data_IF_773007973573
#
_entry.id   IF_773007973573
#
_cell.length_a   1.000
_cell.length_b   1.000
_cell.length_c   1.000
_cell.angle_alpha   90.00
_cell.angle_beta   90.00
_cell.angle_gamma   90.00
#
_symmetry.space_group_name_H-M   'P 1'
#
loop_
_entity.id
_entity.type
_entity.pdbx_description
1 polymer ?
#
# COMPACT_ATOMS: atom_id res chain seq x y z
N UNK A 1 58.85 45.86 20.57
CA UNK A 1 57.52 45.10 20.29
C UNK A 1 56.91 44.83 22.04
N UNK A 2 55.96 45.50 21.87
CA UNK A 2 55.25 45.76 22.92
C UNK A 2 54.70 44.16 22.93
N UNK A 3 54.73 43.39 24.59
CA UNK A 3 54.20 42.41 24.58
C UNK A 3 52.93 42.02 24.52
N UNK A 4 51.86 43.25 24.42
CA UNK A 4 50.46 42.52 24.27
C UNK A 4 50.18 41.90 23.31
N UNK A 5 50.46 42.50 21.99
CA UNK A 5 50.67 42.31 20.66
C UNK A 5 50.73 40.75 20.81
N UNK A 6 51.22 39.85 21.28
CA UNK A 6 51.29 38.38 21.33
C UNK A 6 50.04 37.79 21.91
N UNK A 7 49.82 38.22 22.64
CA UNK A 7 48.45 37.69 23.63
C UNK A 7 46.92 38.15 22.84
N UNK A 8 46.87 38.86 21.66
CA UNK A 8 45.68 39.10 21.15
C UNK A 8 45.89 37.98 19.84
N UNK A 9 47.15 37.59 19.06
CA UNK A 9 47.05 36.53 18.45
C UNK A 9 46.84 35.30 19.07
N UNK A 10 46.57 34.76 19.94
CA UNK A 10 46.80 33.54 20.83
C UNK A 10 45.42 33.19 20.95
N UNK A 11 44.48 34.47 21.30
CA UNK A 11 42.47 34.58 21.95
C UNK A 11 42.34 34.34 20.11
N UNK A 12 42.43 34.95 19.46
CA UNK A 12 41.94 34.70 17.90
C UNK A 12 41.84 33.45 17.39
N UNK A 13 43.19 32.18 17.72
CA UNK A 13 42.79 30.96 17.47
C UNK A 13 41.97 30.10 17.66
N UNK A 14 41.27 30.70 18.61
CA UNK A 14 40.21 30.28 19.43
C UNK A 14 38.87 29.85 19.25
N UNK A 15 38.90 30.74 18.32
CA UNK A 15 37.34 30.48 17.93
C UNK A 15 36.88 29.41 17.59
N UNK A 16 35.50 28.47 17.78
CA UNK A 16 35.69 27.11 17.56
C UNK A 16 34.72 27.77 16.09
N UNK A 17 35.93 26.96 15.35
CA UNK A 17 35.20 26.76 13.73
C UNK A 17 33.39 26.56 14.06
N UNK A 18 32.61 27.74 13.48
CA UNK A 18 31.31 26.98 13.39
C UNK A 18 31.34 26.10 12.07
N UNK A 19 31.57 24.83 13.06
CA UNK A 19 31.10 23.08 12.56
C UNK A 19 29.64 22.96 11.88
N UNK A 20 29.69 23.69 10.94
CA UNK A 20 28.25 23.31 10.33
C UNK A 20 27.63 22.39 10.78
N UNK A 21 26.78 22.19 11.77
CA UNK A 21 26.08 20.80 12.28
C UNK A 21 25.90 19.86 10.73
N UNK A 22 26.29 19.26 10.37
CA UNK A 22 25.98 18.02 9.22
C UNK A 22 24.80 17.38 9.91
N UNK A 23 23.65 17.94 10.17
CA UNK A 23 22.64 17.13 9.91
C UNK A 23 22.62 16.36 9.42
N UNK A 24 22.80 14.79 10.12
CA UNK A 24 22.78 13.29 9.41
C UNK A 24 21.40 14.09 8.27
N UNK A 25 21.72 13.79 6.74
CA UNK A 25 20.49 14.14 5.92
C UNK A 25 20.63 12.24 5.91
N UNK A 26 19.35 12.30 6.70
CA UNK A 26 18.49 10.68 6.52
C UNK A 26 18.58 10.38 4.74
N UNK A 27 18.30 11.29 4.19
CA UNK A 27 17.61 11.12 2.26
C UNK A 27 18.62 10.82 1.89
N UNK A 28 18.43 9.83 1.35
CA UNK A 28 19.98 9.54 0.19
C UNK A 28 19.69 10.25 -1.08
N UNK A 29 20.85 10.64 -0.97
CA UNK A 29 21.47 11.56 -2.16
C UNK A 29 21.93 11.20 -3.63
N UNK A 30 21.90 9.83 -3.33
CA UNK A 30 21.94 8.77 -4.62
C UNK A 30 21.17 7.92 -5.20
N UNK A 31 19.85 7.50 -4.49
CA UNK A 31 18.75 6.60 -5.23
C UNK A 31 17.56 7.24 -4.83
N UNK A 32 16.76 6.37 -5.12
CA UNK A 32 15.37 6.72 -4.77
C UNK A 32 14.66 5.58 -3.93
N UNK A 33 14.85 5.98 -2.55
CA UNK A 33 14.55 4.38 -1.90
C UNK A 33 12.80 4.06 -1.94
N UNK A 34 12.72 3.13 -2.38
CA UNK A 34 11.25 2.86 -1.98
C UNK A 34 10.70 1.66 -1.21
N UNK A 35 9.86 1.46 -0.37
CA UNK A 35 9.58 0.54 0.20
C UNK A 35 8.01 0.01 -0.25
N UNK A 36 7.71 -1.15 -0.39
CA UNK A 36 6.71 -1.56 -1.73
C UNK A 36 6.83 -3.42 -0.73
N UNK A 37 5.80 -3.74 -1.03
CA UNK A 37 5.09 -5.39 -0.95
C UNK A 37 5.54 -6.09 -1.95
N UNK A 38 6.79 -7.28 -2.17
CA UNK A 38 6.98 -7.85 -2.99
C UNK A 38 5.69 -8.68 -4.18
N UNK A 39 3.95 -8.88 -3.57
CA UNK A 39 3.55 -9.30 -3.84
C UNK A 39 2.27 -9.23 -3.98
N UNK A 40 1.97 -7.73 -3.72
CA UNK A 40 0.75 -6.64 -3.64
C UNK A 40 0.04 -6.37 -4.94
N UNK A 41 0.03 -7.33 -5.86
CA UNK A 41 -0.73 -7.11 -7.14
C UNK A 41 -2.49 -6.80 -6.89
N UNK A 42 -2.57 -5.37 -7.90
CA UNK A 42 -1.88 -4.95 -8.84
C UNK A 42 -1.27 -4.15 -8.16
N UNK A 43 -0.90 -3.48 -7.12
CA UNK A 43 -0.47 -2.19 -6.50
C UNK A 43 1.05 -1.97 -6.66
N UNK A 44 1.94 -3.35 -6.29
CA UNK A 44 3.31 -3.38 -6.34
C UNK A 44 3.69 -4.73 -6.19
N UNK A 45 4.43 -5.23 -7.41
CA UNK A 45 5.07 -6.23 -7.49
C UNK A 45 6.48 -6.70 -7.26
N UNK A 46 7.30 -7.67 -6.90
CA UNK A 46 8.55 -7.41 -7.15
C UNK A 46 9.10 -7.56 -8.65
N UNK A 47 8.54 -8.24 -9.61
CA UNK A 47 9.11 -8.19 -10.81
C UNK A 47 8.79 -6.32 -11.70
N UNK A 48 8.39 -5.88 -10.54
CA UNK A 48 7.94 -4.53 -11.36
C UNK A 48 7.00 -4.56 -12.16
N UNK A 49 5.89 -5.45 -12.64
CA UNK A 49 4.58 -4.85 -13.28
C UNK A 49 3.27 -4.38 -12.26
N UNK A 50 3.71 -3.81 -11.18
CA UNK A 50 2.98 -3.35 -10.53
C UNK A 50 2.65 -1.79 -10.65
N UNK A 51 1.57 -1.03 -10.75
CA UNK A 51 1.50 0.46 -11.30
C UNK A 51 1.60 1.18 -10.40
N UNK A 52 2.22 0.83 -8.89
CA UNK A 52 2.75 1.65 -7.96
C UNK A 52 4.68 2.07 -8.24
N UNK A 53 5.19 0.77 -9.12
CA UNK A 53 6.13 0.48 -9.12
C UNK A 53 6.78 1.27 -10.61
N UNK A 54 5.68 1.52 -11.38
CA UNK A 54 5.13 2.56 -13.04
C UNK A 54 5.64 3.80 -12.58
N UNK A 55 4.87 4.25 -10.93
CA UNK A 55 4.75 5.90 -10.89
C UNK A 55 6.24 6.06 -10.23
N UNK A 56 7.09 5.20 -9.47
CA UNK A 56 8.25 4.90 -8.53
C UNK A 56 9.40 5.46 -9.91
N UNK A 57 9.22 4.47 -11.18
CA UNK A 57 9.90 4.71 -12.07
C UNK A 57 9.80 6.44 -13.03
N UNK A 58 8.45 6.66 -12.83
CA UNK A 58 8.26 7.82 -13.18
C UNK A 58 8.92 9.42 -12.15
N UNK A 59 8.85 8.98 -10.74
CA UNK A 59 9.43 10.12 -10.08
C UNK A 59 10.50 9.95 -10.40
N UNK A 60 11.34 8.71 -10.11
CA UNK A 60 12.95 8.18 -10.22
C UNK A 60 13.26 9.32 -11.52
N UNK A 61 12.74 8.86 -12.48
CA UNK A 61 13.49 9.55 -13.74
C UNK A 61 13.13 11.30 -13.81
N UNK A 62 12.33 11.25 -12.80
CA UNK A 62 12.36 13.07 -12.61
C UNK A 62 13.02 13.61 -11.74
N UNK A 63 13.44 12.63 -10.73
CA UNK A 63 14.85 13.02 -10.01
C UNK A 63 16.10 12.93 -10.54
N UNK A 64 16.83 12.16 -11.29
CA UNK A 64 17.79 11.36 -11.93
C UNK A 64 18.80 10.65 -11.41
N UNK A 65 17.55 9.78 -10.55
CA UNK A 65 17.82 8.66 -9.25
C UNK A 65 17.74 7.01 -9.68
N UNK A 66 18.45 6.22 -9.58
CA UNK A 66 18.06 4.98 -9.43
C UNK A 66 17.02 4.82 -8.86
N UNK A 67 16.14 3.93 -9.49
CA UNK A 67 15.21 3.43 -8.13
C UNK A 67 15.56 2.05 -7.15
N UNK A 68 15.44 2.06 -6.09
CA UNK A 68 16.35 1.18 -5.14
C UNK A 68 14.94 0.79 -4.06
N UNK A 69 14.42 -0.56 -4.31
CA UNK A 69 12.87 -1.28 -3.79
C UNK A 69 13.74 -2.10 -2.14
N UNK A 70 13.09 -1.58 -1.20
CA UNK A 70 12.82 -2.09 0.29
C UNK A 70 11.79 -2.88 0.56
N UNK A 71 11.97 -4.14 -0.01
CA UNK A 71 10.57 -5.35 -0.17
C UNK A 71 10.41 -5.60 0.95
N UNK A 72 8.75 -5.20 1.45
CA UNK A 72 8.56 -6.03 2.68
C UNK A 72 7.24 -5.99 2.74
N UNK A 73 6.55 -7.36 3.29
CA UNK A 73 4.68 -7.74 3.21
C UNK A 73 4.08 -6.61 3.86
N UNK A 74 3.05 -6.12 3.43
CA UNK A 74 2.56 -4.88 3.83
C UNK A 74 1.29 -5.76 4.52
N UNK A 75 2.38 -5.54 5.73
CA UNK A 75 1.39 -6.17 7.24
C UNK A 75 1.22 -5.01 8.39
N UNK A 76 0.68 -5.54 9.15
CA UNK A 76 0.65 -5.34 10.57
C UNK A 76 2.39 -4.68 11.04
N UNK A 77 2.37 -3.36 10.76
CA UNK A 77 4.18 -3.27 11.21
C UNK A 77 4.95 -2.77 9.99
N UNK A 78 4.62 -2.34 8.92
CA UNK A 78 4.99 -2.31 7.62
C UNK A 78 5.80 -1.26 7.52
N UNK A 79 5.20 0.13 8.00
CA UNK A 79 5.94 1.50 8.59
C UNK A 79 6.97 1.47 9.27
N UNK A 80 6.92 0.83 10.51
CA UNK A 80 7.99 0.90 11.83
C UNK A 80 9.12 0.19 11.36
N UNK A 81 8.91 -1.24 10.03
CA UNK A 81 9.76 -1.61 9.62
C UNK A 81 10.82 -1.59 8.64
N UNK A 82 10.30 -0.39 7.89
CA UNK A 82 10.60 0.16 6.27
C UNK A 82 10.77 1.03 7.25
N UNK A 83 9.93 2.35 6.75
CA UNK A 83 9.91 3.85 6.93
C UNK A 83 10.91 4.01 7.91
N UNK A 84 10.30 4.05 9.27
CA UNK A 84 10.55 4.22 10.52
C UNK A 84 12.17 3.90 10.71
N UNK A 85 11.95 2.43 10.36
CA UNK A 85 13.82 2.00 10.12
C UNK A 85 14.78 2.87 9.28
N UNK A 86 14.72 3.77 8.57
CA UNK A 86 15.52 4.53 8.17
C UNK A 86 15.80 3.42 6.30
N UNK A 87 14.96 2.24 6.25
CA UNK A 87 15.40 1.65 5.12
C UNK A 87 15.31 1.88 3.67
N UNK A 88 14.21 3.02 3.68
CA UNK A 88 13.60 3.49 2.61
C UNK A 88 12.72 4.62 3.01
N UNK A 89 12.67 5.61 2.20
CA UNK A 89 12.25 6.84 2.26
C UNK A 89 11.12 7.56 1.59
N UNK A 90 10.20 6.62 0.61
CA UNK A 90 9.11 6.98 0.24
C UNK A 90 8.23 5.62 0.03
N UNK A 91 7.11 5.59 0.47
CA UNK A 91 5.69 5.06 0.32
C UNK A 91 4.86 5.20 -1.16
N UNK A 92 4.68 4.57 -1.66
CA UNK A 92 4.22 5.29 -3.21
C UNK A 92 2.68 5.21 -3.22
N UNK A 93 1.98 4.32 -2.42
CA UNK A 93 0.29 4.27 -2.16
C UNK A 93 0.00 4.07 -0.83
N UNK A 94 -0.09 5.03 -0.34
CA UNK A 94 -0.92 5.41 1.15
C UNK A 94 -1.87 5.98 1.82
N UNK A 95 -2.31 5.65 2.46
CA UNK A 95 -4.31 6.18 3.17
C UNK A 95 -3.91 7.85 3.79
N UNK A 96 -4.40 8.57 3.12
CA UNK A 96 -4.29 10.02 3.55
C UNK A 96 -4.55 10.28 4.85
N UNK A 97 -4.05 11.14 6.13
CA UNK A 97 -4.02 11.39 7.15
C UNK A 97 -3.66 10.11 8.19
N UNK A 98 -2.64 9.26 7.59
CA UNK A 98 -2.33 8.66 8.63
C UNK A 98 -1.31 8.38 9.10
N UNK A 99 -1.30 8.67 10.75
CA UNK A 99 -0.62 9.39 11.54
C UNK A 99 0.48 9.05 11.43
N UNK A 100 1.39 7.74 11.41
CA UNK A 100 2.89 7.14 11.03
C UNK A 100 3.55 7.91 9.65
N UNK A 101 2.79 8.41 8.67
CA UNK A 101 3.49 8.54 7.47
C UNK A 101 3.01 10.31 7.75
N UNK A 102 4.19 11.49 6.41
CA UNK A 102 3.84 12.50 6.11
C UNK A 102 2.81 12.24 4.61
N UNK A 103 1.99 12.63 4.25
CA UNK A 103 1.28 12.21 3.16
C UNK A 103 1.89 13.84 2.41
N UNK A 104 2.13 13.09 1.10
CA UNK A 104 2.12 14.40 -0.19
C UNK A 104 1.19 14.65 -0.30
N UNK A 105 1.08 15.52 -1.59
CA UNK A 105 -0.16 16.08 -2.14
C UNK A 105 -0.97 14.88 -3.08
N UNK A 106 -2.22 14.97 -2.74
CA UNK A 106 -3.06 13.66 -3.37
C UNK A 106 -2.93 13.68 -5.09
N UNK A 107 -2.33 12.43 -5.48
CA UNK A 107 -2.23 11.97 -7.05
C UNK A 107 -3.66 11.63 -7.46
N UNK A 108 -3.96 10.97 -6.31
CA UNK A 108 -5.22 9.87 -6.99
C UNK A 108 -6.33 9.67 -5.58
N UNK A 109 -7.56 9.40 -6.22
CA UNK A 109 -8.75 9.09 -5.35
C UNK A 109 -9.25 7.81 -5.63
N UNK A 110 -9.68 7.28 -4.91
CA UNK A 110 -10.38 5.63 -5.01
C UNK A 110 -11.44 6.07 -4.25
N UNK A 111 -12.21 4.96 -4.39
CA UNK A 111 -13.51 4.39 -3.55
C UNK A 111 -14.01 3.30 -3.28
N UNK A 112 -14.84 2.83 -2.17
CA UNK A 112 -15.05 1.43 -2.19
C UNK A 112 -16.20 1.27 -3.31
N UNK A 113 -15.81 0.28 -3.64
CA UNK A 113 -16.83 -0.60 -5.06
C UNK A 113 -17.86 -1.80 -4.56
N UNK A 114 -18.88 -2.05 -4.74
CA UNK A 114 -19.60 -3.25 -4.65
C UNK A 114 -19.59 -3.61 -5.91
N UNK A 115 -19.32 -5.00 -6.00
CA UNK A 115 -18.72 -5.84 -7.22
C UNK A 115 -19.94 -6.98 -7.02
N UNK A 116 -20.88 -7.11 -8.11
CA UNK A 116 -21.90 -8.08 -8.42
C UNK A 116 -21.77 -8.54 -10.10
N UNK A 117 -21.78 -10.27 -10.22
CA UNK A 117 -21.91 -10.58 -11.68
C UNK A 117 -22.55 -9.53 -12.68
N UNK A 118 -22.51 -9.63 -13.66
CA UNK A 118 -23.70 -8.56 -14.67
C UNK A 118 -24.58 -9.26 -15.03
N UNK A 119 -24.64 -10.46 -14.93
CA UNK A 119 -26.46 -10.71 -14.79
C UNK A 119 -26.66 -11.08 -13.50
N UNK A 120 -26.70 -10.55 -12.61
CA UNK A 120 -27.23 -10.21 -11.43
C UNK A 120 -28.42 -9.54 -11.06
N UNK A 121 -28.99 -10.25 -10.43
CA UNK A 121 -30.59 -9.10 -10.23
C UNK A 121 -30.14 -8.10 -9.44
N UNK A 122 -28.85 -7.85 -9.00
CA UNK A 122 -28.05 -6.79 -8.26
C UNK A 122 -27.09 -6.09 -8.93
N UNK A 123 -27.20 -5.96 -10.15
CA UNK A 123 -26.25 -5.47 -10.98
C UNK A 123 -26.37 -3.76 -11.27
N UNK A 124 -27.69 -3.35 -11.30
CA UNK A 124 -28.30 -1.81 -11.10
C UNK A 124 -28.36 -1.42 -9.52
N UNK A 125 -27.79 -1.84 -8.83
CA UNK A 125 -27.17 -1.27 -7.50
C UNK A 125 -26.28 -0.49 -7.04
N UNK A 126 -26.38 1.21 -7.07
CA UNK A 126 -25.67 1.71 -7.30
C UNK A 126 -25.24 2.27 -5.65
N UNK A 127 -26.23 1.51 -4.50
CA UNK A 127 -25.55 2.17 -3.24
C UNK A 127 -26.03 0.76 -1.92
N UNK A 128 -25.49 1.30 -0.81
CA UNK A 128 -24.97 0.22 0.07
C UNK A 128 -26.22 0.34 0.77
N UNK A 129 -27.21 1.44 0.62
CA UNK A 129 -28.43 1.45 1.34
C UNK A 129 -29.39 1.11 0.53
N UNK A 130 -29.55 0.05 -0.62
CA UNK A 130 -30.60 -0.26 -1.52
C UNK A 130 -31.19 -1.60 -0.79
N UNK A 131 -32.54 -1.06 -0.72
CA UNK A 131 -33.11 -2.23 0.40
C UNK A 131 -32.89 -3.85 -0.41
N UNK A 132 -32.63 -3.91 -1.70
CA UNK A 132 -32.42 -5.57 -2.66
C UNK A 132 -31.45 -6.28 -1.98
N UNK A 133 -30.41 -5.60 -0.96
CA UNK A 133 -28.98 -5.81 -0.35
C UNK A 133 -29.73 -6.58 1.08
N UNK A 134 -30.82 -6.34 1.84
CA UNK A 134 -31.13 -7.38 2.37
C UNK A 134 -31.26 -8.52 2.86
N UNK A 135 -31.04 -9.17 3.47
CA UNK A 135 -31.29 -10.80 3.35
C UNK A 135 -30.03 -11.72 1.85
N UNK A 136 -29.13 -10.67 1.79
CA UNK A 136 -27.95 -11.42 0.91
C UNK A 136 -26.75 -11.32 1.76
N UNK A 137 -25.83 -12.25 1.59
CA UNK A 137 -24.81 -12.80 1.95
C UNK A 137 -23.67 -11.89 1.27
N UNK A 138 -22.81 -11.02 1.73
CA UNK A 138 -22.06 -10.12 1.41
C UNK A 138 -21.14 -10.27 2.02
N UNK A 139 -19.93 -10.71 1.17
CA UNK A 139 -18.21 -10.63 1.29
C UNK A 139 -17.43 -9.40 1.39
N UNK A 140 -16.69 -9.01 2.34
CA UNK A 140 -16.32 -8.30 3.15
C UNK A 140 -14.89 -8.57 3.24
N UNK A 141 -13.67 -7.21 3.42
CA UNK A 141 -12.55 -7.39 3.82
C UNK A 141 -12.90 -7.03 5.16
N UNK A 142 -12.21 -8.40 6.60
CA UNK A 142 -12.52 -8.16 7.94
C UNK A 142 -11.62 -6.68 8.27
N UNK A 143 -12.02 -5.45 9.24
CA UNK A 143 -11.46 -4.48 9.55
C UNK A 143 -11.60 -3.93 8.38
N UNK A 144 -11.83 -3.62 7.25
CA UNK A 144 -12.05 -3.02 5.92
C UNK A 144 -13.21 -1.63 6.54
N UNK A 145 -13.20 -0.35 6.07
CA UNK A 145 -14.29 0.82 6.69
C UNK A 145 -15.52 0.50 5.75
N UNK A 146 -15.67 -0.09 4.75
CA UNK A 146 -17.05 -0.65 3.97
C UNK A 146 -17.91 -1.59 5.70
N UNK A 147 -17.09 -1.93 6.80
CA UNK A 147 -17.76 -3.00 7.49
C UNK A 147 -18.80 -1.98 8.08
N UNK A 148 -18.04 -0.60 8.75
CA UNK A 148 -18.58 0.18 8.99
C UNK A 148 -20.12 0.76 8.40
N UNK A 149 -20.06 1.09 7.42
CA UNK A 149 -21.32 1.26 6.87
C UNK A 149 -22.25 0.20 6.51
N UNK A 150 -22.03 -1.36 6.28
CA UNK A 150 -22.81 -2.20 6.53
C UNK A 150 -23.31 -2.23 7.58
N UNK A 151 -22.37 -2.19 9.08
CA UNK A 151 -22.97 -2.17 10.27
C UNK A 151 -24.25 -1.20 10.00
N UNK A 152 -24.27 -0.08 9.87
CA UNK A 152 -24.99 0.58 10.02
C UNK A 152 -26.53 1.15 9.22
N UNK A 153 -26.44 -0.28 7.86
CA UNK A 153 -27.41 -0.52 7.02
C UNK A 153 -28.17 -1.92 7.64
N UNK A 154 -27.39 -2.33 8.98
CA UNK A 154 -27.79 -4.01 9.41
C UNK A 154 -27.72 -5.10 8.77
N UNK A 155 -26.01 -4.95 7.30
CA UNK A 155 -26.04 -5.93 6.53
C UNK A 155 -24.95 -6.73 7.03
N UNK A 156 -24.48 -7.08 8.38
CA UNK A 156 -23.79 -7.40 9.06
C UNK A 156 -24.50 -9.22 9.38
N UNK A 157 -25.16 -9.00 9.58
CA UNK A 157 -26.16 -10.55 10.27
C UNK A 157 -25.84 -11.72 9.26
N UNK A 158 -25.47 -11.58 7.96
CA UNK A 158 -25.42 -12.14 6.73
C UNK A 158 -24.02 -12.21 6.02
N UNK A 159 -23.16 -11.07 6.47
CA UNK A 159 -21.84 -10.29 6.17
C UNK A 159 -21.01 -11.85 5.90
N UNK A 160 -20.15 -12.25 4.83
CA UNK A 160 -19.07 -12.89 5.05
C UNK A 160 -17.52 -12.06 5.36
N UNK A 161 -16.87 -12.10 6.21
CA UNK A 161 -15.35 -11.80 6.41
C UNK A 161 -14.58 -12.45 5.96
N UNK A 162 -13.72 -11.77 4.99
CA UNK A 162 -12.36 -12.39 4.57
C UNK A 162 -11.33 -11.98 5.42
N UNK A 163 -9.96 -12.51 6.16
CA UNK A 163 -8.97 -12.43 7.05
C UNK A 163 -8.33 -11.54 6.10
N UNK A 164 -8.00 -10.73 5.79
CA UNK A 164 -6.78 -9.60 5.26
C UNK A 164 -5.40 -10.56 5.66
N UNK A 165 -4.87 -10.80 6.50
CA UNK A 165 -3.70 -10.86 7.23
C UNK A 165 -3.19 -12.97 6.99
N UNK A 166 -3.90 -13.62 6.04
CA UNK A 166 -3.72 -15.01 6.08
C UNK A 166 -3.15 -15.14 4.45
N UNK A 167 -2.85 -14.24 3.29
CA UNK A 167 -2.43 -14.30 1.95
C UNK A 167 -0.80 -14.06 1.88
N UNK A 168 -0.34 -14.10 2.89
CA UNK A 168 1.33 -14.26 2.10
C UNK A 168 1.59 -15.71 2.90
N UNK A 169 2.19 -15.81 1.95
CA UNK A 169 3.04 -17.32 1.74
C UNK A 169 1.86 -18.91 1.47
N UNK A 170 1.52 -19.27 0.68
CA UNK A 170 0.80 -20.45 -0.23
C UNK A 170 1.14 -19.87 -1.42
N UNK A 171 2.31 -21.23 -1.62
CA UNK A 171 3.22 -21.29 -2.64
C UNK A 171 1.73 -21.73 -4.03
N UNK A 172 1.58 -20.77 -4.79
CA UNK A 172 0.74 -21.61 -6.15
C UNK A 172 0.63 -23.04 -6.76
N UNK A 173 1.63 -23.93 -6.17
CA UNK A 173 1.43 -25.23 -6.74
C UNK A 173 0.73 -26.03 -6.29
N UNK A 174 -0.45 -26.27 -5.09
CA UNK A 174 -0.71 -26.94 -4.22
C UNK A 174 -2.51 -26.63 -3.97
N UNK A 175 -2.75 -25.59 -4.69
CA UNK A 175 -4.53 -25.50 -5.42
C UNK A 175 -5.39 -25.57 -6.26
N UNK A 176 -4.39 -26.27 -6.73
CA UNK A 176 -5.21 -26.48 -8.59
C UNK A 176 -6.42 -27.80 -8.31
N UNK A 177 -6.20 -28.84 -7.28
CA UNK A 177 -7.03 -29.29 -7.16
C UNK A 177 -7.40 -29.90 -5.53
N UNK A 178 -8.29 -28.50 -4.82
CA UNK A 178 -9.35 -28.65 -3.97
C UNK A 178 -10.72 -28.98 -4.42
N UNK A 179 -11.66 -29.48 -4.34
CA UNK A 179 -12.78 -29.24 -5.27
C UNK A 179 -14.21 -28.55 -4.37
N UNK A 180 -13.34 -28.02 -3.12
CA UNK A 180 -14.49 -27.51 -1.82
C UNK A 180 -14.64 -26.11 -1.53
N UNK A 181 -13.73 -24.99 -2.84
CA UNK A 181 -14.13 -23.66 -2.67
C UNK A 181 -15.11 -23.29 -3.84
N UNK A 182 -16.54 -23.77 -3.99
CA UNK A 182 -17.45 -23.42 -4.82
C UNK A 182 -18.18 -21.88 -4.62
N UNK A 183 -17.83 -21.57 -3.66
CA UNK A 183 -18.46 -20.31 -3.35
C UNK A 183 -18.00 -19.23 -2.56
N UNK A 184 -16.77 -19.04 -2.56
CA UNK A 184 -15.61 -17.92 -2.26
C UNK A 184 -14.73 -17.75 -3.30
N UNK A 185 -15.35 -16.63 -3.99
CA UNK A 185 -14.06 -16.08 -5.03
C UNK A 185 -13.10 -15.34 -4.15
N UNK A 186 -11.90 -15.56 -4.22
CA UNK A 186 -10.86 -15.41 -3.49
C UNK A 186 -10.13 -13.90 -4.26
N UNK A 187 -11.02 -12.64 -4.01
CA UNK A 187 -10.25 -11.53 -4.23
C UNK A 187 -9.28 -11.22 -3.09
N UNK A 188 -7.94 -10.98 -4.35
CA UNK A 188 -6.70 -10.74 -2.93
C UNK A 188 -6.96 -9.16 -1.96
N UNK A 189 -6.61 -9.04 -0.56
CA UNK A 189 -6.70 -8.77 -0.14
C UNK A 189 -6.21 -6.69 0.16
N UNK A 190 -6.46 -6.20 -0.99
CA UNK A 190 -6.75 -4.64 -0.94
C UNK A 190 -7.64 -3.76 -1.36
N UNK A 191 -9.24 -3.99 -0.92
CA UNK A 191 -10.26 -3.32 -2.41
C UNK A 191 -10.26 -2.13 -1.81
N UNK A 192 -9.91 -1.73 -2.85
CA UNK A 192 -10.53 -0.25 -2.92
C UNK A 192 -10.61 -0.46 -4.31
N UNK A 193 -11.15 0.43 -5.22
CA UNK A 193 -12.06 0.12 -6.80
C UNK A 193 -10.83 -0.09 -7.70
N UNK A 194 -9.66 0.33 -7.39
CA UNK A 194 -8.71 0.37 -8.49
C UNK A 194 -8.32 -1.89 -8.47
N UNK A 195 -8.15 -2.34 -7.46
CA UNK A 195 -8.05 -3.96 -7.15
C UNK A 195 -9.49 -4.34 -7.71
N UNK A 196 -10.29 -3.93 -7.13
CA UNK A 196 -11.85 -4.35 -7.58
C UNK A 196 -12.00 -4.13 -9.18
N UNK A 197 -11.32 -3.61 -9.74
CA UNK A 197 -11.49 -2.70 -11.84
C UNK A 197 -10.21 -3.70 -12.17
N UNK A 198 -9.57 -4.49 -11.33
CA UNK A 198 -8.01 -4.97 -12.18
C UNK A 198 -8.50 -6.59 -11.78
N UNK A 199 -9.66 -7.04 -11.03
CA UNK A 199 -9.77 -8.52 -11.15
C UNK A 199 -11.22 -8.68 -11.54
N UNK A 200 -11.68 -7.68 -12.26
CA UNK A 200 -13.17 -7.71 -12.70
C UNK A 200 -12.73 -7.59 -14.10
N UNK A 201 -11.53 -7.32 -15.02
CA UNK A 201 -10.82 -7.68 -15.83
C UNK A 201 -10.17 -8.52 -16.18
N UNK A 202 -9.30 -8.88 -15.13
CA UNK A 202 -8.59 -10.32 -15.16
C UNK A 202 -10.11 -11.12 -15.32
N UNK A 203 -9.94 -11.66 -16.53
CA UNK A 203 -10.39 -13.21 -16.88
C UNK A 203 -10.49 -14.10 -16.07
N UNK A 204 -11.56 -14.25 -14.78
CA UNK A 204 -11.65 -15.59 -14.06
C UNK A 204 -11.77 -16.63 -14.73
N UNK A 205 -10.65 -18.05 -14.69
CA UNK A 205 -10.52 -18.72 -15.64
C UNK A 205 -12.20 -19.62 -15.38
N UNK A 206 -12.77 -19.72 -16.26
CA UNK A 206 -14.55 -20.96 -15.96
C UNK A 206 -13.45 -22.04 -16.12
N UNK A 207 -14.27 -22.89 -15.48
CA UNK A 207 -14.05 -24.18 -14.63
C UNK A 207 -14.01 -25.07 -16.02
N UNK A 208 -13.61 -24.76 -16.99
CA UNK A 208 -13.42 -25.92 -18.24
C UNK A 208 -11.75 -25.72 -18.86
N UNK A 209 -11.14 -24.87 -17.95
CA UNK A 209 -9.82 -24.76 -18.03
C UNK A 209 -8.85 -25.99 -17.72
N UNK A 210 -9.34 -25.95 -16.17
CA UNK A 210 -8.80 -26.82 -14.96
C UNK A 210 -9.50 -28.20 -15.19
N UNK A 211 -9.02 -29.31 -16.34
CA UNK A 211 -8.77 -30.62 -16.95
C UNK A 211 -7.91 -30.75 -16.77
#
# INVERSE_FOLDING_TARGET
MPAWARIAAIALALLPGVAAAQMAELVSKTAFRVCADPSNDPMSTQDGTGFENKIADLIAAKLEKPVEYTWFPMATGFVRRTLRANECDVIIGFAQGHEMVQNTNHYMTSAYTIVFPKDSPLADVTTISDPRLKGKTLGIIAGSPPGNHMARQGLMALARPYPLLLIAATPLRRWICLPILRRARLMRPFSGALSAGHWSSASIPTSRSCR
#
